data_IF_372407391039
#
_entry.id   IF_372407391039
#
_cell.length_a   1.000
_cell.length_b   1.000
_cell.length_c   1.000
_cell.angle_alpha   90.00
_cell.angle_beta   90.00
_cell.angle_gamma   90.00
#
_symmetry.space_group_name_H-M   'P 1'
#
loop_
_entity.id
_entity.type
_entity.pdbx_description
1 polymer ?
#
# COMPACT_ATOMS: atom_id res chain seq x y z
N UNK A 1 -5.98 -98.30 -34.17
CA UNK A 1 -4.88 -99.05 -34.78
C UNK A 1 -4.08 -97.56 -35.29
N UNK A 2 -2.97 -97.23 -34.35
CA UNK A 2 -2.14 -95.75 -35.08
C UNK A 2 -3.06 -94.79 -34.79
N UNK A 3 -1.87 -93.37 -34.38
CA UNK A 3 -0.92 -92.96 -33.95
C UNK A 3 -0.78 -91.41 -33.94
N UNK A 4 -0.20 -90.67 -33.44
CA UNK A 4 0.34 -89.06 -33.60
C UNK A 4 -1.03 -88.22 -33.95
N UNK A 5 -1.00 -87.50 -32.34
CA UNK A 5 0.23 -86.45 -32.82
C UNK A 5 0.11 -85.08 -33.63
N UNK A 6 -0.74 -84.24 -33.82
CA UNK A 6 -0.04 -82.57 -33.89
C UNK A 6 -0.84 -81.43 -33.09
N UNK A 7 0.65 -80.58 -32.42
CA UNK A 7 0.24 -79.32 -32.13
C UNK A 7 -0.25 -78.34 -32.54
N UNK A 8 -1.16 -77.70 -31.69
CA UNK A 8 -1.63 -76.42 -31.83
C UNK A 8 -2.58 -75.64 -30.79
N UNK A 9 -1.39 -74.82 -30.16
CA UNK A 9 -1.46 -73.98 -28.90
C UNK A 9 -2.70 -72.89 -29.09
N UNK A 10 -4.04 -73.01 -28.24
CA UNK A 10 -4.71 -71.92 -28.70
C UNK A 10 -3.71 -70.94 -27.58
N UNK A 11 -3.55 -69.70 -27.92
CA UNK A 11 -3.35 -68.29 -26.94
C UNK A 11 -4.49 -67.39 -26.98
N UNK A 12 -5.23 -67.77 -25.59
CA UNK A 12 -6.21 -66.88 -25.34
C UNK A 12 -5.51 -65.84 -24.85
N UNK A 13 -6.19 -64.03 -25.76
CA UNK A 13 -5.68 -63.26 -25.24
C UNK A 13 -6.40 -62.79 -24.00
N UNK A 14 -6.30 -62.68 -22.81
CA UNK A 14 -6.89 -62.04 -21.99
C UNK A 14 -6.69 -60.86 -21.79
N UNK A 15 -7.45 -59.76 -22.69
CA UNK A 15 -7.19 -58.03 -22.10
C UNK A 15 -7.90 -57.82 -20.96
N UNK A 16 -6.97 -57.45 -20.33
CA UNK A 16 -6.95 -56.92 -18.58
C UNK A 16 -7.30 -55.58 -18.56
N UNK A 17 -8.12 -54.86 -19.47
CA UNK A 17 -7.84 -53.24 -19.01
C UNK A 17 -8.15 -53.26 -17.50
N UNK A 18 -7.02 -52.71 -17.00
CA UNK A 18 -6.44 -51.90 -15.86
C UNK A 18 -6.98 -50.53 -16.07
N UNK A 19 -8.33 -50.37 -15.12
CA UNK A 19 -9.01 -48.73 -15.27
C UNK A 19 -7.92 -48.45 -14.42
N UNK A 20 -6.86 -47.77 -14.79
CA UNK A 20 -5.88 -46.58 -14.25
C UNK A 20 -7.03 -45.67 -13.86
N UNK A 21 -7.44 -45.35 -12.53
CA UNK A 21 -8.02 -44.35 -12.40
C UNK A 21 -6.93 -43.57 -11.83
N UNK A 22 -6.43 -42.42 -13.14
CA UNK A 22 -5.81 -41.27 -12.92
C UNK A 22 -5.90 -40.24 -11.99
N UNK A 23 -6.15 -40.34 -10.70
CA UNK A 23 -6.45 -39.23 -9.69
C UNK A 23 -4.84 -38.25 -10.16
N UNK A 24 -5.97 -36.84 -11.29
CA UNK A 24 -5.24 -35.89 -11.88
C UNK A 24 -5.17 -35.02 -10.25
N UNK A 25 -3.85 -34.82 -9.29
CA UNK A 25 -3.69 -34.16 -8.82
C UNK A 25 -3.72 -32.79 -8.78
N UNK A 26 -4.99 -32.20 -8.83
CA UNK A 26 -5.12 -30.31 -9.26
C UNK A 26 -3.86 -29.81 -8.36
N UNK A 27 -3.03 -29.40 -8.82
CA UNK A 27 -2.28 -28.59 -8.39
C UNK A 27 -2.72 -27.25 -7.20
N UNK A 28 -2.72 -27.03 -5.78
CA UNK A 28 -3.54 -26.17 -5.36
C UNK A 28 -3.64 -24.61 -5.97
N UNK A 29 -5.04 -24.28 -5.76
CA UNK A 29 -5.44 -23.00 -6.79
C UNK A 29 -4.63 -21.86 -6.14
N UNK A 30 -4.06 -20.98 -6.36
CA UNK A 30 -3.00 -20.14 -6.49
C UNK A 30 -4.15 -19.39 -5.93
N UNK A 31 -4.91 -19.13 -4.61
CA UNK A 31 -5.45 -17.44 -3.53
C UNK A 31 -4.95 -16.51 -4.41
N UNK A 32 -5.71 -15.49 -4.83
CA UNK A 32 -5.16 -14.28 -5.54
C UNK A 32 -5.33 -13.41 -4.49
N UNK A 33 -4.43 -12.37 -4.34
CA UNK A 33 -4.60 -11.63 -3.16
C UNK A 33 -5.01 -10.33 -3.13
N UNK A 34 -5.55 -9.63 -2.08
CA UNK A 34 -6.21 -8.47 -2.27
C UNK A 34 -6.43 -7.52 -3.27
N UNK A 35 -4.69 -6.83 -3.33
CA UNK A 35 -4.24 -6.22 -4.67
C UNK A 35 -4.75 -6.85 -5.71
N UNK A 36 -4.67 -7.86 -5.94
CA UNK A 36 -5.45 -8.62 -7.63
C UNK A 36 -6.70 -9.12 -7.46
N UNK A 37 -7.61 -9.05 -6.06
CA UNK A 37 -8.87 -8.88 -6.76
C UNK A 37 -9.87 -7.27 -6.67
N UNK A 38 -9.21 -6.50 -5.83
CA UNK A 38 -9.08 -5.01 -5.56
C UNK A 38 -7.90 -4.00 -5.59
N UNK A 39 -7.39 -3.98 -6.80
CA UNK A 39 -5.98 -2.76 -6.77
C UNK A 39 -6.69 -1.66 -6.84
N UNK A 40 -5.54 -0.91 -5.61
CA UNK A 40 -5.48 -0.10 -5.31
C UNK A 40 -6.30 0.24 -3.56
N UNK A 41 -7.20 -0.69 -2.94
CA UNK A 41 -8.17 -0.78 -1.80
C UNK A 41 -7.00 -0.71 -0.90
N UNK A 42 -5.47 -1.53 -0.80
CA UNK A 42 -4.85 -1.66 0.20
C UNK A 42 -3.57 -0.69 -0.49
N UNK A 43 -2.95 -0.16 0.90
CA UNK A 43 -1.54 0.95 0.55
C UNK A 43 -0.92 0.07 1.32
N UNK A 44 -0.22 -0.64 2.36
CA UNK A 44 0.16 -1.02 2.95
C UNK A 44 0.32 -2.59 3.15
N UNK A 45 0.18 -3.15 4.22
CA UNK A 45 0.36 -4.66 4.83
C UNK A 45 -0.70 -5.21 3.78
N UNK A 46 -1.88 -5.27 3.39
CA UNK A 46 -2.75 -5.71 3.78
C UNK A 46 -3.03 -5.83 1.72
N UNK A 47 -2.33 -5.65 1.02
CA UNK A 47 -2.04 -5.48 -0.44
C UNK A 47 -1.73 -6.71 -0.51
N UNK A 48 -0.90 -7.70 -0.03
CA UNK A 48 -0.39 -9.23 0.30
C UNK A 48 -1.96 -10.21 0.93
N UNK A 49 -2.72 -9.98 1.19
CA UNK A 49 -3.50 -10.60 2.12
C UNK A 49 -4.26 -11.29 1.17
N UNK A 50 -4.61 -12.73 1.83
CA UNK A 50 -5.24 -13.90 1.22
C UNK A 50 -7.36 -13.37 1.21
N UNK A 51 -8.42 -12.76 0.54
CA UNK A 51 -9.34 -13.11 0.91
C UNK A 51 -10.33 -14.00 0.76
N UNK A 52 -10.78 -15.26 2.29
CA UNK A 52 -10.88 -16.15 2.75
C UNK A 52 -12.07 -16.09 3.49
N UNK A 53 -13.09 -17.48 3.28
CA UNK A 53 -13.83 -17.78 3.87
C UNK A 53 -13.15 -17.48 5.25
N UNK A 54 -14.40 -16.99 6.48
CA UNK A 54 -13.46 -17.27 7.77
C UNK A 54 -14.79 -17.32 8.89
N UNK A 55 -14.63 -17.48 10.26
CA UNK A 55 -15.47 -17.76 10.91
C UNK A 55 -16.60 -16.27 10.96
N UNK A 56 -17.80 -16.48 11.50
CA UNK A 56 -18.71 -15.83 11.29
C UNK A 56 -18.04 -14.60 12.67
N UNK A 57 -18.00 -12.76 12.25
CA UNK A 57 -17.68 -11.95 13.50
C UNK A 57 -16.16 -11.71 13.33
N UNK A 58 -15.52 -13.00 12.63
CA UNK A 58 -13.49 -12.81 12.52
C UNK A 58 -13.68 -11.96 10.97
N UNK A 59 -13.12 -11.22 10.90
CA UNK A 59 -12.46 -9.89 9.61
C UNK A 59 -11.47 -10.11 9.25
N UNK A 60 -10.43 -10.67 10.20
CA UNK A 60 -9.01 -11.12 10.08
C UNK A 60 -8.39 -11.85 10.63
N UNK A 61 -7.39 -12.86 10.11
CA UNK A 61 -6.60 -13.43 10.92
C UNK A 61 -5.32 -13.49 10.39
N UNK A 62 -4.13 -13.41 11.16
CA UNK A 62 -2.86 -13.97 10.94
C UNK A 62 -1.62 -13.92 12.27
N UNK A 63 -1.18 -15.38 12.28
CA UNK A 63 -0.36 -15.59 12.95
C UNK A 63 -0.82 -16.14 14.89
N UNK A 64 -1.95 -16.18 14.67
CA UNK A 64 -2.91 -16.27 15.99
C UNK A 64 -2.69 -14.73 16.43
N UNK A 65 -3.17 -13.72 15.95
CA UNK A 65 -3.85 -12.96 16.04
C UNK A 65 -5.34 -12.97 15.07
N UNK A 66 -6.22 -12.57 16.01
CA UNK A 66 -7.37 -12.63 15.06
C UNK A 66 -8.28 -11.15 15.58
N UNK A 67 -9.07 -10.61 14.63
CA UNK A 67 -9.67 -9.08 14.74
C UNK A 67 -11.30 -9.65 13.97
N UNK A 68 -11.28 -9.01 15.38
CA UNK A 68 -13.40 -9.18 14.79
C UNK A 68 -13.91 -7.32 14.71
N UNK A 69 -14.82 -7.31 13.87
CA UNK A 69 -15.30 -5.94 13.79
C UNK A 69 -15.67 -5.02 14.76
N UNK A 70 -15.71 -5.80 15.60
CA UNK A 70 -16.03 -4.65 16.76
C UNK A 70 -14.63 -4.33 17.80
N UNK A 71 -13.83 -4.83 16.81
CA UNK A 71 -12.73 -4.01 17.41
C UNK A 71 -12.32 -2.74 16.65
N UNK A 72 -12.44 -2.74 15.95
CA UNK A 72 -12.51 -1.63 14.38
C UNK A 72 -13.69 -0.58 15.21
N UNK A 73 -14.73 -0.98 15.34
CA UNK A 73 -16.03 0.01 16.32
C UNK A 73 -15.41 0.39 17.57
N UNK A 74 -14.93 -0.12 18.29
CA UNK A 74 -14.07 0.33 19.68
C UNK A 74 -12.90 1.08 19.05
N UNK A 75 -12.27 0.82 17.90
CA UNK A 75 -10.95 1.92 17.62
C UNK A 75 -12.06 3.59 16.78
N UNK A 76 -12.83 3.15 16.48
CA UNK A 76 -13.70 4.64 16.19
C UNK A 76 -14.73 5.25 16.84
N UNK A 77 -15.28 4.73 18.35
CA UNK A 77 -15.71 5.10 19.41
C UNK A 77 -14.43 5.92 20.02
N UNK A 78 -13.50 5.54 20.20
CA UNK A 78 -12.07 6.49 21.02
C UNK A 78 -11.59 7.24 20.06
N UNK A 79 -11.62 7.61 18.49
CA UNK A 79 -10.97 8.62 17.83
C UNK A 79 -11.95 9.67 18.11
N UNK A 80 -11.09 10.94 17.93
CA UNK A 80 -10.99 12.01 17.86
C UNK A 80 -13.23 12.12 17.04
N UNK A 81 -13.85 12.65 17.65
CA UNK A 81 -15.25 13.29 17.40
C UNK A 81 -15.47 13.24 15.63
N UNK A 82 -14.48 14.26 15.04
CA UNK A 82 -14.72 14.89 14.02
C UNK A 82 -13.91 13.68 12.99
N UNK A 83 -13.34 12.72 13.55
CA UNK A 83 -12.98 12.05 12.85
C UNK A 83 -13.70 10.51 12.47
N UNK A 84 -14.84 10.48 13.11
CA UNK A 84 -15.48 9.17 13.82
C UNK A 84 -16.36 8.55 12.03
N UNK A 85 -16.97 9.81 11.88
CA UNK A 85 -17.87 9.51 10.29
C UNK A 85 -17.20 9.21 9.30
N UNK A 86 -15.79 9.91 9.13
CA UNK A 86 -14.71 9.79 8.07
C UNK A 86 -14.16 7.96 8.03
N UNK A 87 -13.96 7.66 9.66
CA UNK A 87 -13.50 6.49 9.90
C UNK A 87 -14.80 5.51 9.60
N UNK A 88 -16.13 5.92 10.18
CA UNK A 88 -16.80 4.79 9.59
C UNK A 88 -17.05 4.05 8.19
N UNK A 89 -16.65 5.06 7.10
CA UNK A 89 -16.32 4.73 5.58
C UNK A 89 -15.71 4.30 4.93
N UNK A 90 -14.37 4.29 5.97
CA UNK A 90 -13.07 3.71 5.74
C UNK A 90 -12.45 2.41 6.56
N UNK A 91 -13.23 1.88 7.01
CA UNK A 91 -12.97 0.89 7.92
C UNK A 91 -12.10 0.07 7.41
N UNK A 92 -11.49 -0.12 6.14
CA UNK A 92 -10.56 -0.78 5.54
C UNK A 92 -9.49 -0.50 5.52
N UNK A 93 -9.15 0.57 5.95
CA UNK A 93 -8.17 1.64 5.96
C UNK A 93 -7.82 1.51 7.21
N UNK A 94 -8.49 1.67 7.69
CA UNK A 94 -8.36 1.17 9.65
C UNK A 94 -8.31 0.29 10.36
N UNK A 95 -8.95 -0.79 9.38
CA UNK A 95 -8.30 -2.00 9.76
C UNK A 95 -6.16 -2.59 9.09
N UNK A 96 -6.53 -1.54 7.85
CA UNK A 96 -4.67 -1.68 7.52
C UNK A 96 -3.53 -1.18 8.65
N UNK A 97 -4.04 -0.28 8.93
CA UNK A 97 -3.12 0.62 9.96
C UNK A 97 -2.75 -0.56 11.70
N UNK A 98 -4.62 -0.70 12.11
CA UNK A 98 -4.53 -2.21 13.17
C UNK A 98 -3.63 -3.29 12.92
N UNK A 99 -3.61 -3.48 11.67
CA UNK A 99 -2.65 -4.93 11.28
C UNK A 99 -1.74 -4.59 11.47
N UNK A 100 -0.85 -3.45 10.85
CA UNK A 100 0.59 -3.08 10.45
C UNK A 100 0.71 -2.98 12.03
N UNK A 101 -0.13 -2.30 13.53
CA UNK A 101 0.49 -2.14 14.55
C UNK A 101 0.57 -3.71 15.15
N UNK A 102 -0.75 -4.71 15.02
CA UNK A 102 -0.67 -5.76 15.49
C UNK A 102 0.51 -6.42 15.32
N UNK A 103 1.07 -6.67 14.00
CA UNK A 103 1.86 -7.65 13.70
C UNK A 103 3.18 -6.87 13.83
N UNK A 104 3.36 -5.98 13.97
CA UNK A 104 4.72 -5.20 14.79
C UNK A 104 4.94 -5.39 16.03
N UNK A 105 3.80 -5.42 16.56
CA UNK A 105 3.92 -5.45 18.22
C UNK A 105 4.12 -6.96 18.76
N UNK A 106 3.98 -7.89 17.66
CA UNK A 106 3.96 -9.46 17.85
C UNK A 106 5.82 -9.38 17.69
N UNK A 107 5.80 -8.63 16.67
CA UNK A 107 7.52 -9.34 16.37
C UNK A 107 8.20 -8.87 17.42
N UNK A 108 7.77 -7.26 17.57
CA UNK A 108 8.34 -6.53 18.26
C UNK A 108 9.01 -7.04 19.58
N UNK A 109 7.74 -7.98 20.53
CA UNK A 109 7.40 -8.87 21.60
C UNK A 109 8.41 -10.10 21.71
N UNK A 110 8.42 -10.63 20.43
CA UNK A 110 8.78 -11.97 20.23
C UNK A 110 10.91 -11.69 20.27
N UNK A 111 11.27 -10.39 20.49
CA UNK A 111 12.57 -9.94 20.34
C UNK A 111 13.04 -9.43 21.70
N UNK A 112 12.31 -8.62 22.40
CA UNK A 112 12.32 -7.84 23.06
C UNK A 112 11.07 -7.49 23.70
N UNK A 113 10.84 -8.94 24.82
CA UNK A 113 9.91 -8.74 25.93
C UNK A 113 10.12 -8.06 26.75
N UNK A 114 9.39 -6.67 26.83
CA UNK A 114 9.27 -6.07 28.44
C UNK A 114 8.11 -6.02 28.82
N UNK A 115 7.74 -6.26 29.69
CA UNK A 115 6.02 -6.48 30.19
C UNK A 115 5.66 -5.09 31.07
N UNK A 116 6.61 -3.92 31.10
CA UNK A 116 6.76 -2.74 31.66
C UNK A 116 6.03 -1.64 30.48
N UNK A 117 6.73 -1.83 29.53
CA UNK A 117 6.65 -0.90 28.29
C UNK A 117 5.28 -1.13 27.95
N UNK A 118 4.61 -0.05 27.40
CA UNK A 118 3.26 0.26 26.52
C UNK A 118 3.71 -0.37 25.26
N UNK A 119 2.69 -0.85 24.71
CA UNK A 119 2.37 -1.80 23.24
C UNK A 119 3.52 -0.54 22.48
N UNK A 120 3.10 1.14 22.10
CA UNK A 120 3.43 2.12 21.33
C UNK A 120 5.18 2.00 22.00
N UNK A 121 5.49 1.81 23.38
CA UNK A 121 7.14 1.77 23.02
C UNK A 121 8.23 0.88 23.03
N UNK A 122 7.30 -0.59 23.20
CA UNK A 122 8.03 -2.05 22.60
C UNK A 122 8.45 -1.58 21.00
N UNK A 123 6.95 -1.34 20.41
CA UNK A 123 7.64 -1.07 18.55
C UNK A 123 8.61 -0.16 18.01
N UNK A 124 8.49 0.92 19.35
CA UNK A 124 9.35 2.53 18.94
C UNK A 124 10.63 1.46 19.26
N UNK A 125 10.65 1.10 19.82
CA UNK A 125 12.36 0.23 20.40
C UNK A 125 13.00 -0.58 19.49
N UNK A 126 11.87 -1.77 19.39
CA UNK A 126 12.25 -2.72 18.21
C UNK A 126 12.56 -1.88 16.94
N UNK A 127 11.59 -0.72 16.13
CA UNK A 127 12.01 0.24 15.01
C UNK A 127 13.51 0.62 15.28
N UNK A 128 13.96 1.02 16.24
CA UNK A 128 15.01 2.09 15.97
C UNK A 128 15.87 1.13 16.27
N UNK A 129 16.38 -0.13 16.68
CA UNK A 129 17.37 -1.24 16.24
C UNK A 129 18.04 -1.42 14.82
N UNK A 130 16.21 -1.53 13.88
CA UNK A 130 16.87 -1.10 12.37
C UNK A 130 17.18 -0.22 11.75
N UNK A 131 17.30 1.17 12.57
CA UNK A 131 17.40 2.13 12.05
C UNK A 131 19.15 2.76 12.34
N UNK A 132 19.61 1.80 12.99
CA UNK A 132 21.11 2.10 13.89
C UNK A 132 21.90 2.60 13.08
N UNK A 133 22.08 1.82 11.85
CA UNK A 133 22.82 2.57 10.70
C UNK A 133 22.77 3.64 9.68
N UNK A 134 21.29 4.28 9.81
CA UNK A 134 21.04 5.04 8.51
C UNK A 134 22.00 6.28 8.53
N UNK A 135 22.37 6.96 7.79
CA UNK A 135 22.93 7.73 7.59
C UNK A 135 22.38 9.14 6.23
N UNK A 136 22.38 10.15 6.30
CA UNK A 136 22.85 10.58 5.07
C UNK A 136 23.82 10.71 4.61
N UNK A 137 24.30 10.56 3.56
CA UNK A 137 25.93 11.42 3.06
C UNK A 137 26.02 12.49 2.64
N UNK A 138 26.97 13.44 3.20
CA UNK A 138 27.33 14.66 2.14
C UNK A 138 26.32 14.78 0.71
N UNK A 139 26.84 14.13 -0.34
CA UNK A 139 26.67 13.77 -1.08
C UNK A 139 24.98 14.06 -1.33
N UNK A 140 24.06 12.82 -0.89
CA UNK A 140 22.48 13.13 -0.80
C UNK A 140 22.50 14.40 -0.07
N UNK A 141 22.72 15.29 1.06
CA UNK A 141 22.87 16.43 1.13
C UNK A 141 22.97 17.31 -0.07
N UNK A 142 24.13 17.46 -0.59
CA UNK A 142 24.11 18.47 -1.81
C UNK A 142 23.24 18.30 -2.77
N UNK A 143 22.90 17.09 -3.19
CA UNK A 143 21.96 17.05 -3.91
C UNK A 143 20.28 17.25 -3.91
N UNK A 144 19.87 17.13 -2.54
CA UNK A 144 18.96 17.66 -2.36
C UNK A 144 18.37 19.15 -2.14
N UNK A 145 19.85 19.56 -2.08
CA UNK A 145 19.89 21.41 -1.99
C UNK A 145 19.85 22.02 -3.44
N UNK A 146 20.30 21.19 -4.27
CA UNK A 146 20.67 21.71 -5.53
C UNK A 146 19.60 21.43 -5.80
N UNK A 147 18.01 20.41 -5.90
CA UNK A 147 17.29 20.59 -6.46
C UNK A 147 15.89 20.98 -5.60
N UNK A 148 16.58 21.76 -4.55
CA UNK A 148 15.08 22.13 -4.11
C UNK A 148 15.57 23.53 -3.47
N UNK A 149 16.86 23.81 -3.93
CA UNK A 149 17.33 25.59 -3.57
C UNK A 149 16.36 26.65 -3.36
N UNK A 150 15.18 27.14 -4.78
CA UNK A 150 13.78 27.79 -4.70
C UNK A 150 13.38 27.38 -2.96
N UNK A 151 13.21 26.25 -2.78
CA UNK A 151 12.18 26.12 -1.96
C UNK A 151 13.15 26.49 -0.28
N UNK A 152 14.40 26.59 -0.54
CA UNK A 152 15.30 27.50 0.70
C UNK A 152 14.88 28.99 0.90
N UNK A 153 14.73 29.26 0.03
CA UNK A 153 14.97 30.95 0.37
C UNK A 153 15.78 31.36 0.00
N UNK A 154 16.95 31.29 -0.96
CA UNK A 154 18.31 31.35 -1.46
C UNK A 154 19.15 30.84 0.02
N UNK A 155 19.27 30.61 0.57
CA UNK A 155 19.83 30.38 2.08
C UNK A 155 21.02 29.44 1.86
N UNK A 156 22.03 29.83 2.22
CA UNK A 156 23.34 29.04 1.25
C UNK A 156 23.64 27.26 2.20
N UNK A 157 23.63 26.46 1.48
CA UNK A 157 23.81 25.17 1.84
C UNK A 157 24.43 24.90 3.57
N UNK A 158 25.61 25.85 3.79
CA UNK A 158 25.84 25.42 5.12
C UNK A 158 24.91 26.09 6.24
N UNK A 159 23.95 26.99 5.96
CA UNK A 159 22.71 27.20 6.58
C UNK A 159 21.70 26.57 7.12
N UNK A 160 21.73 25.31 6.47
CA UNK A 160 20.66 23.98 5.17
C UNK A 160 20.85 22.84 6.20
N UNK A 161 22.18 22.60 5.81
CA UNK A 161 22.87 21.26 5.82
C UNK A 161 22.26 20.25 6.82
N UNK A 162 22.23 20.92 8.08
CA UNK A 162 21.89 19.81 9.73
C UNK A 162 20.50 19.89 9.39
N UNK A 163 20.03 20.56 8.93
CA UNK A 163 17.83 20.24 8.55
C UNK A 163 17.59 19.54 7.57
N UNK A 164 18.27 19.41 6.26
CA UNK A 164 18.34 18.87 5.25
C UNK A 164 18.97 17.09 5.55
N UNK A 165 20.08 17.07 6.23
CA UNK A 165 20.38 15.99 7.03
C UNK A 165 19.48 15.11 8.13
N UNK A 166 18.91 15.83 8.69
CA UNK A 166 17.44 15.37 9.70
C UNK A 166 16.25 14.90 8.90
N UNK A 167 16.32 15.93 7.86
CA UNK A 167 14.94 15.65 6.94
C UNK A 167 14.98 14.26 5.97
N UNK A 168 16.49 14.10 5.34
CA UNK A 168 16.70 12.99 4.79
C UNK A 168 17.01 11.71 5.61
N UNK A 169 16.98 11.38 6.88
CA UNK A 169 17.22 10.70 8.06
C UNK A 169 15.93 10.03 7.89
N UNK A 170 14.96 11.19 8.42
CA UNK A 170 13.47 10.93 8.47
C UNK A 170 12.84 10.28 7.32
N UNK A 171 12.79 10.69 6.32
CA UNK A 171 12.46 9.99 5.47
C UNK A 171 13.19 8.58 5.32
N UNK A 172 14.28 8.46 5.39
CA UNK A 172 15.02 6.74 5.18
C UNK A 172 14.78 5.83 6.03
N UNK A 173 14.48 6.21 7.55
CA UNK A 173 13.52 5.58 8.58
C UNK A 173 12.18 5.54 8.16
N UNK A 174 11.46 6.27 7.88
CA UNK A 174 10.06 5.95 7.13
C UNK A 174 9.78 4.87 5.93
N UNK A 175 10.70 5.25 4.89
CA UNK A 175 11.37 4.32 3.92
C UNK A 175 11.26 2.65 4.36
N UNK A 176 12.27 2.69 5.68
CA UNK A 176 13.14 1.22 5.98
C UNK A 176 11.20 0.76 6.95
N UNK A 177 10.75 1.64 7.52
CA UNK A 177 9.15 0.83 8.42
C UNK A 177 8.58 0.69 7.19
N UNK A 178 8.14 1.18 5.86
CA UNK A 178 6.97 0.71 4.94
C UNK A 178 7.57 -0.31 4.86
N UNK A 179 8.97 -0.75 4.37
CA UNK A 179 9.40 -1.82 3.48
C UNK A 179 9.73 -3.21 4.84
N UNK A 180 9.72 -2.67 5.30
CA UNK A 180 9.79 -3.89 6.65
C UNK A 180 8.22 -4.25 7.10
N UNK A 181 7.50 -3.42 6.69
CA UNK A 181 5.79 -3.28 7.45
C UNK A 181 5.39 -4.27 5.96
N UNK A 182 5.39 -4.20 4.96
CA UNK A 182 5.46 -4.75 3.48
C UNK A 182 6.00 -6.30 3.56
N UNK A 183 7.34 -6.81 3.92
CA UNK A 183 7.89 -8.09 3.93
C UNK A 183 7.13 -8.55 5.00
N UNK A 184 6.85 -7.74 6.41
CA UNK A 184 5.62 -8.99 7.60
C UNK A 184 4.69 -9.06 6.59
N UNK A 185 4.11 -8.60 6.02
CA UNK A 185 2.92 -8.75 5.31
C UNK A 185 3.09 -9.83 4.29
N UNK A 186 4.82 -9.66 3.30
CA UNK A 186 4.55 -11.08 2.65
C UNK A 186 5.03 -12.47 3.39
N UNK A 187 6.11 -12.53 3.95
CA UNK A 187 6.53 -13.28 5.33
C UNK A 187 5.36 -14.54 5.92
N UNK A 188 3.91 -13.60 6.55
CA UNK A 188 3.27 -14.64 6.79
C UNK A 188 1.93 -14.36 6.10
N UNK A 189 0.90 -15.01 5.95
CA UNK A 189 -0.36 -15.15 5.28
C UNK A 189 -1.41 -14.25 6.61
N UNK A 190 -1.52 -13.20 5.81
CA UNK A 190 -2.91 -12.49 6.24
C UNK A 190 -3.91 -13.03 5.65
N UNK A 191 -5.06 -13.61 6.50
CA UNK A 191 -6.53 -13.91 5.74
C UNK A 191 -7.00 -12.96 6.36
N UNK A 192 -7.99 -12.00 5.25
CA UNK A 192 -8.97 -12.10 5.37
C UNK A 192 -10.41 -12.16 5.08
N UNK A 193 -11.42 -11.90 5.66
CA UNK A 193 -13.01 -12.20 5.63
C UNK A 193 -13.50 -11.76 4.06
N UNK A 194 -13.79 -12.43 3.34
CA UNK A 194 -14.10 -12.30 1.93
C UNK A 194 -15.24 -11.38 1.58
N UNK A 195 -16.26 -11.33 2.39
CA UNK A 195 -17.60 -10.70 2.07
C UNK A 195 -17.22 -9.61 2.82
N UNK A 196 -16.71 -9.26 4.49
CA UNK A 196 -16.09 -7.97 4.50
C UNK A 196 -15.49 -7.52 3.69
N UNK A 197 -14.26 -8.00 3.15
CA UNK A 197 -13.50 -7.04 2.17
C UNK A 197 -14.32 -6.67 0.89
N UNK A 198 -14.91 -7.28 0.07
CA UNK A 198 -16.09 -6.76 -0.55
C UNK A 198 -16.89 -5.80 -0.14
N UNK A 199 -17.22 -5.89 1.21
CA UNK A 199 -18.16 -4.62 1.26
C UNK A 199 -17.44 -3.56 1.56
N UNK A 200 -16.57 -3.60 2.18
CA UNK A 200 -15.59 -2.16 2.35
C UNK A 200 -14.67 -1.93 0.78
N UNK A 201 -15.11 -2.64 0.48
CA UNK A 201 -13.71 -2.22 -1.20
C UNK A 201 -14.68 -0.80 -1.53
N UNK A 202 -15.97 -1.25 -2.02
CA UNK A 202 -17.09 -0.36 -2.19
C UNK A 202 -17.01 0.78 -1.72
N UNK A 203 -16.87 0.71 -0.11
CA UNK A 203 -17.30 2.13 0.26
C UNK A 203 -15.77 3.08 0.53
N UNK A 204 -14.29 2.11 0.83
CA UNK A 204 -12.89 2.93 0.34
C UNK A 204 -12.87 3.76 -0.30
N UNK A 205 -13.65 2.79 -2.04
CA UNK A 205 -12.95 2.99 -3.19
C UNK A 205 -13.94 4.50 -3.63
N UNK A 206 -15.17 4.81 -3.00
CA UNK A 206 -15.91 5.91 -3.07
C UNK A 206 -15.05 7.11 -2.65
N UNK A 207 -14.38 7.36 -3.61
CA UNK A 207 -13.60 8.79 -3.37
C UNK A 207 -13.09 8.87 -4.89
N UNK A 208 -12.84 10.52 -4.74
CA UNK A 208 -12.10 11.00 -5.86
C UNK A 208 -10.92 10.61 -6.49
N UNK A 209 -10.35 10.06 -5.77
CA UNK A 209 -8.37 10.20 -5.87
C UNK A 209 -8.93 8.43 -6.70
N UNK A 210 -9.44 7.55 -5.92
CA UNK A 210 -9.59 6.18 -6.42
C UNK A 210 -10.39 5.48 -7.57
N UNK A 211 -11.72 6.79 -7.87
CA UNK A 211 -12.28 7.04 -9.30
C UNK A 211 -11.38 7.62 -10.24
N UNK A 212 -10.52 8.47 -10.16
CA UNK A 212 -9.33 8.71 -10.77
C UNK A 212 -8.55 7.87 -11.54
N UNK A 213 -8.24 7.18 -10.27
CA UNK A 213 -6.79 6.19 -10.83
C UNK A 213 -7.83 5.08 -11.76
N UNK A 214 -8.97 4.91 -11.89
CA UNK A 214 -9.82 3.67 -12.24
C UNK A 214 -10.34 4.31 -13.71
N UNK A 215 -9.95 5.75 -14.14
CA UNK A 215 -10.08 6.73 -15.45
C UNK A 215 -9.21 5.87 -16.82
N UNK A 216 -8.11 5.27 -16.66
CA UNK A 216 -7.63 4.66 -17.69
C UNK A 216 -6.94 6.11 -18.53
N UNK A 217 -6.80 7.15 -17.30
CA UNK A 217 -6.02 8.43 -18.25
C UNK A 217 -4.38 8.85 -17.32
N UNK A 218 -3.65 9.13 -17.64
CA UNK A 218 -2.61 9.90 -16.30
C UNK A 218 -3.30 10.68 -15.45
N UNK A 219 -2.82 10.49 -14.34
CA UNK A 219 -3.36 11.27 -12.98
C UNK A 219 -2.50 12.45 -12.74
N UNK A 220 -2.61 13.37 -12.45
CA UNK A 220 -2.20 13.89 -11.24
C UNK A 220 -2.90 14.47 -10.10
N UNK A 221 -2.62 14.50 -8.67
CA UNK A 221 -3.22 14.50 -7.61
C UNK A 221 -2.17 15.80 -7.14
N UNK A 222 -2.63 16.79 -6.73
CA UNK A 222 -2.39 17.76 -5.14
C UNK A 222 -2.73 17.42 -4.59
N UNK A 223 -2.09 16.76 -3.21
CA UNK A 223 -2.54 16.87 -1.80
C UNK A 223 -2.41 18.45 -1.27
N UNK A 224 -3.22 19.32 -0.46
CA UNK A 224 -2.79 20.69 -0.42
C UNK A 224 -3.76 21.35 0.65
N UNK A 225 -3.87 22.53 0.65
CA UNK A 225 -5.48 22.78 1.76
C UNK A 225 -4.93 24.29 1.30
N UNK A 226 -6.27 24.85 1.55
CA UNK A 226 -6.54 26.94 1.41
C UNK A 226 -5.94 27.11 2.61
N UNK A 227 -5.20 28.05 2.19
CA UNK A 227 -4.36 29.04 3.10
C UNK A 227 -3.37 28.29 3.29
N UNK A 228 -2.87 27.51 2.86
CA UNK A 228 -1.29 27.19 2.69
C UNK A 228 -1.19 27.76 1.36
N UNK A 229 -0.22 28.52 1.83
CA UNK A 229 0.65 29.64 0.83
C UNK A 229 1.55 28.76 -0.52
N UNK A 230 2.51 27.75 -0.37
CA UNK A 230 2.69 26.69 -1.42
C UNK A 230 1.76 26.30 -1.68
N UNK A 231 1.03 25.68 -1.14
CA UNK A 231 -0.41 25.38 -1.86
C UNK A 231 -0.93 26.40 -2.85
N UNK A 232 -1.17 27.53 -2.24
CA UNK A 232 -1.98 28.35 -2.83
C UNK A 232 -1.17 28.90 -4.05
N UNK A 233 0.01 28.73 -4.56
CA UNK A 233 0.57 28.83 -5.52
C UNK A 233 0.46 27.98 -6.86
N UNK A 234 0.28 26.95 -5.94
CA UNK A 234 0.01 25.21 -7.20
C UNK A 234 -0.89 25.93 -7.58
N UNK A 235 -2.11 26.86 -7.49
CA UNK A 235 -3.71 26.84 -8.06
C UNK A 235 -3.33 27.16 -9.51
N UNK A 236 -2.68 28.25 -10.36
CA UNK A 236 -2.72 28.57 -11.05
C UNK A 236 -2.40 27.29 -12.25
N UNK A 237 -1.14 26.89 -11.00
CA UNK A 237 -0.63 25.48 -12.33
C UNK A 237 -1.24 24.67 -12.70
N UNK A 238 -2.07 24.35 -11.60
CA UNK A 238 -3.38 23.10 -11.55
C UNK A 238 -4.19 23.13 -13.14
N UNK A 239 -4.54 24.94 -12.49
CA UNK A 239 -5.63 25.31 -13.70
C UNK A 239 -5.07 25.20 -15.13
N UNK A 240 -3.67 25.83 -15.12
CA UNK A 240 -2.80 25.60 -16.60
C UNK A 240 -2.82 24.28 -17.10
N UNK A 241 -2.76 23.21 -16.20
CA UNK A 241 -2.55 21.76 -16.53
C UNK A 241 -3.99 21.42 -16.88
N UNK A 242 -4.69 21.80 -16.03
CA UNK A 242 -6.43 21.26 -16.72
C UNK A 242 -6.68 21.60 -18.30
N UNK A 243 -6.18 22.91 -18.90
CA UNK A 243 -6.46 23.90 -19.64
C UNK A 243 -5.84 22.85 -21.26
N UNK A 244 -4.25 22.55 -20.61
CA UNK A 244 -3.30 22.15 -22.10
C UNK A 244 -3.96 20.74 -22.37
N UNK A 245 -4.26 19.87 -21.02
CA UNK A 245 -4.78 18.88 -21.59
C UNK A 245 -5.63 18.18 -20.92
N UNK A 246 -7.09 18.39 -21.09
CA UNK A 246 -8.02 18.17 -20.98
C UNK A 246 -8.55 16.55 -20.80
N UNK A 247 -8.15 16.43 -22.09
CA UNK A 247 -8.49 14.90 -22.87
C UNK A 247 -8.24 13.74 -22.10
N UNK A 248 -6.25 14.11 -22.02
CA UNK A 248 -5.54 13.24 -21.49
C UNK A 248 -4.72 13.30 -19.90
N UNK A 249 -5.43 14.26 -19.38
CA UNK A 249 -4.87 14.59 -18.04
C UNK A 249 -5.77 14.51 -17.09
N UNK A 250 -5.84 14.13 -15.79
CA UNK A 250 -7.18 14.36 -15.09
C UNK A 250 -5.90 14.61 -13.85
N UNK A 251 -6.49 16.16 -13.46
CA UNK A 251 -5.68 17.26 -12.54
C UNK A 251 -6.60 17.17 -11.55
N UNK A 252 -6.05 16.80 -10.34
CA UNK A 252 -7.17 16.93 -8.72
C UNK A 252 -6.70 17.57 -7.84
N UNK A 253 -7.40 18.39 -7.02
CA UNK A 253 -6.85 18.97 -5.46
C UNK A 253 -8.15 18.58 -4.57
N UNK A 254 -6.72 17.90 -3.62
CA UNK A 254 -7.65 17.15 -2.57
C UNK A 254 -7.07 18.41 -1.64
N UNK A 255 -8.26 18.71 -0.30
CA UNK A 255 -7.49 19.27 0.95
C UNK A 255 -7.16 18.83 1.71
N UNK A 256 -6.50 18.27 2.23
CA UNK A 256 -6.37 17.28 3.14
C UNK A 256 -6.71 17.35 4.88
N UNK A 257 -6.88 18.79 4.86
CA UNK A 257 -7.77 19.40 6.46
C UNK A 257 -9.05 19.41 6.11
N UNK A 258 -10.09 18.80 4.91
CA UNK A 258 -11.28 18.46 5.09
C UNK A 258 -11.68 16.89 4.87
N UNK A 259 -10.37 16.23 3.65
CA UNK A 259 -10.34 15.14 3.48
C UNK A 259 -9.23 14.21 4.41
N UNK A 260 -9.34 14.22 5.58
CA UNK A 260 -8.57 13.69 6.31
C UNK A 260 -7.69 12.37 6.59
N UNK A 261 -8.85 11.61 6.43
CA UNK A 261 -9.21 9.87 6.28
C UNK A 261 -7.90 9.95 4.78
N UNK A 262 -8.30 10.25 3.87
CA UNK A 262 -7.81 9.99 2.56
C UNK A 262 -6.95 10.69 2.27
N UNK A 263 -5.87 12.04 3.10
CA UNK A 263 -4.90 12.00 3.29
C UNK A 263 -3.80 11.40 3.98
N UNK A 264 -4.10 10.64 4.87
CA UNK A 264 -3.75 9.82 5.37
C UNK A 264 -3.35 8.51 4.61
N UNK A 265 -4.66 8.12 4.18
CA UNK A 265 -4.04 6.59 3.12
C UNK A 265 -3.85 7.10 2.45
N UNK A 266 -3.22 7.67 1.76
CA UNK A 266 -2.23 7.92 0.73
C UNK A 266 -0.66 8.43 1.45
N UNK A 267 -0.71 8.38 2.53
CA UNK A 267 0.46 8.70 3.37
C UNK A 267 0.71 10.24 3.51
N UNK A 268 0.32 10.88 3.32
CA UNK A 268 0.53 12.44 3.48
C UNK A 268 0.49 13.50 4.47
N UNK A 269 2.01 13.34 4.66
CA UNK A 269 2.41 14.29 6.05
C UNK A 269 3.24 15.53 5.66
N UNK A 270 3.48 16.22 4.50
CA UNK A 270 3.54 17.28 4.16
C UNK A 270 2.72 17.81 2.80
N UNK A 271 2.26 19.22 3.05
CA UNK A 271 1.79 19.50 1.53
C UNK A 271 2.63 20.94 0.94
N UNK A 272 2.57 21.42 -0.36
CA UNK A 272 1.90 20.65 -0.77
C UNK A 272 2.66 19.06 -1.15
N UNK A 273 1.58 17.85 -1.51
CA UNK A 273 2.29 17.06 -2.39
C UNK A 273 1.64 16.46 -3.56
N UNK A 274 2.30 16.28 -4.45
CA UNK A 274 1.90 15.96 -6.13
C UNK A 274 2.18 14.36 -6.22
N UNK A 275 1.04 13.42 -6.21
CA UNK A 275 1.00 12.06 -6.75
C UNK A 275 0.75 11.62 -8.21
N UNK A 276 1.57 11.60 -8.89
CA UNK A 276 1.04 10.75 -10.24
C UNK A 276 1.07 9.52 -10.76
N UNK A 277 -0.08 9.33 -11.41
CA UNK A 277 -0.41 7.80 -11.51
C UNK A 277 -0.65 7.64 -13.11
N UNK A 278 0.21 6.57 -13.59
CA UNK A 278 -0.15 6.17 -14.85
C UNK A 278 -1.42 5.78 -15.64
N UNK A 279 -1.57 5.44 -16.55
CA UNK A 279 -3.12 5.03 -17.20
C UNK A 279 -3.68 3.91 -16.42
N UNK A 280 -2.98 2.88 -15.44
CA UNK A 280 -3.19 1.90 -14.93
C UNK A 280 -3.82 2.24 -13.78
N UNK A 281 -3.53 3.26 -13.21
CA UNK A 281 -3.93 3.67 -12.14
C UNK A 281 -3.04 3.52 -10.89
N UNK A 282 -1.47 3.08 -11.05
CA UNK A 282 -0.55 2.73 -10.14
C UNK A 282 0.24 4.46 -10.14
N UNK A 283 0.58 4.27 -8.53
CA UNK A 283 1.61 6.02 -8.48
C UNK A 283 2.94 5.21 -8.98
N UNK A 284 3.51 6.55 -9.93
CA UNK A 284 4.66 6.10 -10.73
C UNK A 284 5.23 7.25 -9.89
N UNK A 285 5.12 8.39 -9.46
CA UNK A 285 5.74 9.49 -9.11
C UNK A 285 5.31 10.17 -7.97
N UNK A 286 6.22 11.20 -7.77
CA UNK A 286 5.78 11.91 -6.46
C UNK A 286 6.38 12.61 -5.70
N UNK A 287 6.42 13.62 -5.56
CA UNK A 287 6.56 15.31 -5.17
C UNK A 287 6.49 15.47 -3.86
N UNK A 288 7.18 16.39 -3.30
CA UNK A 288 6.43 17.05 -1.74
C UNK A 288 7.28 18.48 -1.75
N UNK A 289 6.83 19.32 -1.78
CA UNK A 289 7.04 21.22 -1.83
C UNK A 289 6.62 21.27 -3.29
N UNK A 290 6.74 23.00 -3.41
CA UNK A 290 6.27 23.61 -4.57
C UNK A 290 7.32 22.63 -5.62
N UNK A 291 5.86 22.69 -6.69
CA UNK A 291 6.44 21.98 -8.22
C UNK A 291 6.15 22.89 -9.14
N UNK A 292 7.21 23.74 -9.50
CA UNK A 292 7.26 24.18 -10.79
C UNK A 292 6.34 23.11 -11.98
N UNK A 293 5.56 24.42 -12.79
CA UNK A 293 5.03 23.95 -13.88
C UNK A 293 6.21 23.31 -15.00
N UNK A 294 6.81 23.73 -15.22
CA UNK A 294 7.81 23.37 -16.06
C UNK A 294 8.75 21.95 -15.66
N UNK A 295 8.75 21.18 -14.42
CA UNK A 295 9.14 20.23 -14.02
C UNK A 295 7.71 19.05 -14.32
N UNK A 296 6.45 19.55 -14.06
CA UNK A 296 5.50 18.44 -14.64
C UNK A 296 5.38 18.36 -15.36
N UNK A 297 5.02 19.61 -16.71
CA UNK A 297 5.73 18.87 -18.31
C UNK A 297 7.05 18.15 -18.38
N UNK A 298 8.01 18.31 -18.13
CA UNK A 298 8.72 17.43 -18.12
C UNK A 298 8.20 15.81 -17.78
N UNK A 299 8.07 15.35 -16.34
CA UNK A 299 7.29 14.59 -16.10
C UNK A 299 6.35 14.01 -16.33
N UNK A 300 5.59 14.49 -16.89
CA UNK A 300 4.17 13.92 -17.65
C UNK A 300 4.43 14.01 -19.28
N UNK A 301 5.45 14.40 -19.76
CA UNK A 301 6.63 13.71 -20.80
C UNK A 301 6.46 12.76 -20.87
N UNK A 302 7.80 12.32 -19.86
CA UNK A 302 8.21 10.94 -19.40
C UNK A 302 7.13 9.70 -18.79
N UNK A 303 6.11 10.50 -19.03
CA UNK A 303 4.55 9.16 -18.57
C UNK A 303 4.16 9.34 -19.95
N UNK A 304 4.48 10.01 -21.28
CA UNK A 304 3.81 9.55 -22.27
C UNK A 304 2.08 10.34 -22.91
N UNK A 305 2.54 11.51 -21.88
CA UNK A 305 1.63 12.07 -22.27
C UNK A 305 1.91 13.53 -23.45
#
# INVERSE_FOLDING_TARGET
>A
MFQSIFKKSFILVFLCVCFSAAFAQTAPQKIATVEEVYPGLATGILKTALPVSLKKGLILSAEGIEVEESFLEKSVAEADPGLREELKKNLFFLLEQKSAELLLLREAKRRTPDKKATDEEVIQSYLRDKFALLKASDEEIRVFYEENKDSMSGMPLETVKETIRDYLIQQKKQELVVNHIEELGRAKPIRLNTDWVKKQSVLALDNPVDKARSSGKIIMIEFGATGCRPCDMMQPILESLRKKHPQNLHVLFINVREQRILGARYGIRSIPAQVFYDKKGQEVFRHIGFYPEKEIDKKLSEMGL
#
